data_IF_875323097656
#
_entry.id   IF_875323097656
#
_cell.length_a   1.000
_cell.length_b   1.000
_cell.length_c   1.000
_cell.angle_alpha   90.00
_cell.angle_beta   90.00
_cell.angle_gamma   90.00
#
_symmetry.space_group_name_H-M   'P 1'
#
loop_
_entity.id
_entity.type
_entity.pdbx_description
1 polymer ?
#
# COMPACT_ATOMS: atom_id res chain seq x y z
N UNK A 1 -2.96 -21.04 18.07
CA UNK A 1 -2.98 -19.38 17.00
C UNK A 1 -4.31 -19.04 16.71
N UNK A 2 -4.62 -17.88 16.24
CA UNK A 2 -5.93 -17.06 15.87
C UNK A 2 -5.90 -17.66 14.74
N UNK A 3 -7.18 -18.36 14.19
CA UNK A 3 -7.23 -18.53 12.81
C UNK A 3 -7.88 -17.75 11.63
N UNK A 4 -7.49 -16.48 11.79
CA UNK A 4 -7.81 -15.05 10.86
C UNK A 4 -7.19 -13.97 11.51
N UNK A 5 -6.76 -12.93 10.49
CA UNK A 5 -6.49 -11.54 10.73
C UNK A 5 -7.55 -10.96 11.89
N UNK A 6 -8.79 -11.20 11.58
CA UNK A 6 -9.70 -10.41 12.48
C UNK A 6 -9.58 -10.50 13.92
N UNK A 7 -9.46 -11.99 14.43
CA UNK A 7 -9.10 -12.61 15.70
C UNK A 7 -7.96 -12.14 16.21
N UNK A 8 -6.79 -12.09 15.17
CA UNK A 8 -5.02 -11.27 15.75
C UNK A 8 -5.40 -9.49 16.03
N UNK A 9 -6.69 -8.60 15.26
CA UNK A 9 -6.97 -7.57 15.57
C UNK A 9 -7.09 -7.10 16.98
N UNK A 10 -7.92 -8.37 17.65
CA UNK A 10 -8.44 -8.30 19.02
C UNK A 10 -7.30 -8.14 20.19
N UNK A 11 -6.27 -9.17 19.64
CA UNK A 11 -5.18 -9.31 20.62
C UNK A 11 -3.59 -8.36 19.96
N UNK A 12 -3.86 -7.35 19.15
CA UNK A 12 -3.25 -5.96 19.01
C UNK A 12 -2.61 -5.13 19.87
N UNK A 13 -1.65 -4.85 20.31
CA UNK A 13 -1.39 -3.84 20.78
C UNK A 13 -1.48 -2.79 20.76
N UNK A 14 -1.78 -1.20 21.31
CA UNK A 14 -2.15 0.06 20.87
C UNK A 14 -1.22 0.09 19.43
N UNK A 15 0.34 -0.29 19.37
CA UNK A 15 1.02 0.01 18.67
C UNK A 15 0.77 -0.74 17.34
N UNK A 16 0.40 -2.02 17.37
CA UNK A 16 0.46 -2.60 16.43
C UNK A 16 -1.37 -2.65 15.60
N UNK A 17 -2.14 -2.09 16.44
CA UNK A 17 -3.30 -1.37 15.84
C UNK A 17 -2.84 -0.50 15.30
N UNK A 18 -2.31 0.50 15.65
CA UNK A 18 -2.19 1.76 14.71
C UNK A 18 -1.76 1.84 13.29
N UNK A 19 -0.28 0.97 13.59
CA UNK A 19 0.40 0.18 12.36
C UNK A 19 -0.97 -0.48 10.92
N UNK A 20 -1.58 -1.21 12.01
CA UNK A 20 -2.38 -2.33 11.17
C UNK A 20 -3.51 -1.24 10.55
N UNK A 21 -3.79 -0.06 11.00
CA UNK A 21 -4.98 1.07 10.67
C UNK A 21 -4.48 1.64 9.86
N UNK A 22 -2.95 2.32 9.94
CA UNK A 22 -2.20 3.12 8.46
C UNK A 22 -2.24 2.42 7.88
N UNK A 23 -1.97 0.81 7.60
CA UNK A 23 -1.89 0.24 6.15
C UNK A 23 -3.35 -0.30 5.39
N UNK A 24 -4.34 -0.39 6.28
CA UNK A 24 -5.81 -0.32 5.80
C UNK A 24 -6.13 0.89 5.21
N UNK A 25 -5.94 2.23 6.19
CA UNK A 25 -5.63 3.70 5.32
C UNK A 25 -4.91 4.10 4.32
N UNK A 26 -3.88 3.51 3.87
CA UNK A 26 -2.97 3.93 2.64
C UNK A 26 -3.39 2.97 1.53
N UNK A 27 -4.17 1.70 1.80
CA UNK A 27 -4.79 0.65 1.03
C UNK A 27 -6.37 1.19 0.44
N UNK A 28 -6.93 2.02 1.11
CA UNK A 28 -8.07 2.71 0.88
C UNK A 28 -7.84 4.27 0.17
N UNK A 29 -6.53 4.91 0.75
CA UNK A 29 -5.96 5.90 -0.48
C UNK A 29 -5.55 5.66 -1.77
N UNK A 30 -5.38 4.52 -1.96
CA UNK A 30 -4.56 4.40 -3.23
C UNK A 30 -5.27 3.40 -3.67
N UNK A 31 -6.28 3.13 -3.41
CA UNK A 31 -7.88 2.49 -4.16
C UNK A 31 -8.10 3.68 -4.89
N UNK A 32 -8.19 4.46 -4.34
CA UNK A 32 -9.06 5.82 -4.57
C UNK A 32 -8.65 6.80 -5.03
N UNK A 33 -6.98 6.95 -5.43
CA UNK A 33 -6.27 7.57 -6.06
C UNK A 33 -6.34 7.18 -7.55
N UNK A 34 -6.56 5.86 -7.57
CA UNK A 34 -6.21 5.11 -9.23
C UNK A 34 -7.38 5.29 -9.99
N UNK A 35 -8.64 5.33 -8.91
CA UNK A 35 -10.02 5.35 -9.39
C UNK A 35 -10.47 6.30 -10.60
N UNK A 36 -9.57 7.32 -10.87
CA UNK A 36 -10.17 8.21 -11.71
C UNK A 36 -9.03 7.40 -13.34
N UNK A 37 -8.22 6.61 -12.98
CA UNK A 37 -7.66 5.72 -14.28
C UNK A 37 -8.87 4.70 -14.62
N UNK A 38 -9.56 4.53 -14.03
CA UNK A 38 -10.75 3.38 -14.35
C UNK A 38 -11.79 4.02 -15.10
N UNK A 39 -12.27 5.70 -15.07
CA UNK A 39 -13.58 5.99 -14.90
C UNK A 39 -13.38 7.09 -16.39
N UNK A 40 -12.49 7.64 -16.27
CA UNK A 40 -12.40 8.87 -17.21
C UNK A 40 -11.49 8.13 -19.15
N UNK A 41 -11.51 6.99 -18.37
CA UNK A 41 -10.86 6.29 -19.63
C UNK A 41 -11.59 5.90 -20.61
N UNK A 42 -13.29 4.60 -20.51
CA UNK A 42 -14.19 4.58 -21.33
C UNK A 42 -14.54 6.10 -21.99
N UNK A 43 -14.80 7.11 -21.36
CA UNK A 43 -15.11 8.39 -21.68
C UNK A 43 -13.90 8.96 -22.91
N UNK A 44 -13.13 9.15 -22.61
CA UNK A 44 -11.93 9.21 -23.50
C UNK A 44 -12.49 8.43 -25.22
N UNK A 45 -12.39 6.67 -24.45
CA UNK A 45 -12.34 6.22 -25.87
C UNK A 45 -13.77 6.47 -26.44
N UNK A 46 -14.55 6.62 -26.13
CA UNK A 46 -15.88 6.81 -26.58
C UNK A 46 -16.00 8.19 -27.42
N UNK A 47 -14.76 9.45 -27.17
CA UNK A 47 -14.90 10.66 -27.97
C UNK A 47 -13.83 10.41 -29.60
N UNK A 48 -12.60 9.54 -29.79
CA UNK A 48 -11.83 8.71 -30.63
C UNK A 48 -12.06 7.46 -31.00
N UNK A 49 -13.80 7.41 -31.56
CA UNK A 49 -13.88 5.87 -31.91
C UNK A 49 -13.27 5.34 -32.97
N UNK A 50 -12.41 6.20 -33.81
CA UNK A 50 -12.00 5.84 -35.53
C UNK A 50 -10.38 5.73 -34.95
N UNK A 51 -9.68 5.63 -33.93
CA UNK A 51 -8.37 5.46 -33.45
C UNK A 51 -8.29 4.29 -32.81
N UNK A 52 -7.71 3.49 -33.48
CA UNK A 52 -7.56 1.54 -33.13
C UNK A 52 -6.34 1.81 -32.30
N UNK A 53 -5.44 3.29 -31.84
CA UNK A 53 -4.15 3.07 -30.87
C UNK A 53 -4.98 3.28 -29.96
N UNK A 54 -6.32 4.42 -29.79
CA UNK A 54 -6.51 5.08 -28.24
C UNK A 54 -6.93 3.12 -27.55
N UNK A 55 -7.52 2.34 -27.90
CA UNK A 55 -8.22 1.08 -27.58
C UNK A 55 -7.05 0.69 -27.07
N UNK A 56 -5.61 0.43 -27.72
CA UNK A 56 -4.31 -0.20 -27.07
C UNK A 56 -4.28 0.22 -25.68
N UNK A 57 -3.96 1.87 -25.72
CA UNK A 57 -3.71 2.58 -25.20
C UNK A 57 -4.06 2.21 -23.43
N UNK A 58 -5.80 2.05 -24.22
CA UNK A 58 -6.55 2.24 -22.59
C UNK A 58 -6.42 0.91 -22.06
N UNK A 59 -6.38 -0.31 -22.82
CA UNK A 59 -5.95 -1.64 -22.00
C UNK A 59 -4.33 -1.33 -21.33
N UNK A 60 -3.86 -0.68 -22.09
CA UNK A 60 -2.68 -0.51 -21.42
C UNK A 60 -2.51 0.15 -19.97
N UNK A 61 -3.43 0.99 -20.03
CA UNK A 61 -3.71 1.98 -18.79
C UNK A 61 -4.32 1.30 -17.57
N UNK A 62 -5.28 0.27 -18.26
CA UNK A 62 -6.13 -0.27 -17.59
C UNK A 62 -5.16 -1.60 -16.47
N UNK A 63 -4.35 -2.27 -17.09
CA UNK A 63 -3.16 -3.08 -16.94
C UNK A 63 -2.51 -2.66 -16.15
N UNK A 64 -1.96 -1.61 -16.63
CA UNK A 64 -0.60 -0.30 -15.25
C UNK A 64 -2.07 -0.26 -13.98
N UNK A 65 -2.60 -0.08 -14.03
CA UNK A 65 -3.69 0.52 -12.85
C UNK A 65 -4.12 -1.13 -11.91
N UNK A 66 -4.21 -1.99 -12.49
CA UNK A 66 -4.42 -2.90 -11.99
C UNK A 66 -3.20 -3.94 -11.36
N UNK A 67 -1.94 -3.79 -12.20
CA UNK A 67 -0.70 -3.96 -11.36
C UNK A 67 0.01 -3.08 -10.36
N UNK A 68 -0.30 -1.84 -10.14
CA UNK A 68 -0.31 -1.24 -9.25
C UNK A 68 -1.23 -1.00 -7.62
N UNK A 69 -2.61 -1.62 -8.14
CA UNK A 69 -3.55 -2.21 -7.20
C UNK A 69 -3.05 -3.04 -6.48
N UNK A 70 -2.82 -4.06 -7.18
CA UNK A 70 -2.53 -5.34 -7.12
C UNK A 70 -1.04 -5.51 -5.97
N UNK A 71 0.22 -4.98 -6.46
CA UNK A 71 1.54 -4.96 -5.95
C UNK A 71 1.44 -4.19 -4.87
N UNK A 72 0.52 -3.25 -4.26
CA UNK A 72 0.25 -2.31 -3.15
C UNK A 72 -0.47 -3.12 -2.19
N UNK A 73 -1.21 -3.47 -2.85
CA UNK A 73 -2.45 -3.99 -1.66
C UNK A 73 -1.85 -5.25 -1.25
N UNK A 74 -1.07 -6.35 -2.00
CA UNK A 74 -0.23 -7.51 -2.00
C UNK A 74 0.38 -7.14 -1.02
N UNK A 75 1.46 -6.06 -0.62
CA UNK A 75 2.32 -5.61 0.00
C UNK A 75 1.58 -5.19 1.11
N UNK A 76 0.89 -4.18 1.29
CA UNK A 76 0.33 -4.25 2.42
C UNK A 76 -0.53 -5.43 3.65
N UNK A 77 -1.21 -5.70 2.58
CA UNK A 77 -1.75 -7.48 3.03
C UNK A 77 -0.57 -8.29 3.94
N UNK A 78 0.53 -8.62 3.03
CA UNK A 78 1.27 -9.29 3.40
C UNK A 78 1.89 -8.82 5.04
N UNK A 79 2.15 -7.27 5.35
CA UNK A 79 2.42 -6.29 5.92
C UNK A 79 1.25 -6.71 7.43
N UNK A 80 0.54 -6.93 6.96
CA UNK A 80 -0.74 -6.58 8.12
C UNK A 80 -1.03 -8.44 8.81
N UNK A 81 -0.64 -9.23 7.71
CA UNK A 81 -0.55 -10.61 8.05
C UNK A 81 1.00 -10.98 9.40
N UNK A 82 1.76 -10.17 8.47
CA UNK A 82 2.72 -10.59 9.31
C UNK A 82 2.75 -9.73 10.92
N UNK A 83 2.23 -8.37 11.06
CA UNK A 83 1.35 -7.95 12.27
C UNK A 83 0.91 -8.97 12.97
N UNK A 84 -0.39 -9.47 12.29
CA UNK A 84 -1.14 -10.46 13.01
C UNK A 84 -0.70 -11.67 13.41
N UNK A 85 0.84 -12.38 12.72
CA UNK A 85 1.63 -13.06 13.34
C UNK A 85 2.24 -12.73 14.35
N UNK A 86 3.12 -11.88 14.33
CA UNK A 86 3.41 -11.43 15.71
C UNK A 86 2.84 -11.22 16.61
N UNK A 87 1.12 -10.83 16.83
CA UNK A 87 0.82 -10.90 17.60
C UNK A 87 0.56 -12.21 18.75
N UNK A 88 1.11 -13.28 17.86
CA UNK A 88 0.16 -14.66 18.33
C UNK A 88 1.91 -15.39 18.33
N UNK A 89 3.05 -15.08 17.64
CA UNK A 89 4.20 -15.37 17.96
C UNK A 89 5.11 -14.16 17.56
N UNK A 90 5.70 -13.48 19.16
CA UNK A 90 6.22 -12.31 19.13
C UNK A 90 7.72 -12.83 18.85
N UNK A 91 8.28 -14.15 18.36
CA UNK A 91 9.41 -14.08 17.79
C UNK A 91 9.29 -14.57 16.07
N UNK A 92 8.44 -14.24 15.70
CA UNK A 92 8.26 -14.66 14.32
C UNK A 92 9.19 -13.42 13.55
N UNK A 93 9.96 -13.59 12.91
CA UNK A 93 10.58 -12.45 11.87
C UNK A 93 10.26 -13.07 10.40
N UNK A 94 9.49 -12.39 9.67
CA UNK A 94 9.61 -13.10 8.01
C UNK A 94 10.64 -12.27 7.55
N UNK A 95 11.80 -12.86 6.91
CA UNK A 95 12.87 -12.88 6.27
C UNK A 95 12.65 -11.82 5.12
N UNK A 96 12.31 -10.57 4.68
CA UNK A 96 12.30 -9.98 3.97
C UNK A 96 13.46 -10.30 3.02
N UNK A 97 13.96 -11.00 2.34
CA UNK A 97 15.03 -10.89 1.23
C UNK A 97 14.79 -9.49 0.56
N UNK A 98 15.72 -8.78 0.89
CA UNK A 98 15.90 -7.18 0.38
C UNK A 98 15.37 -6.42 1.09
N UNK A 99 15.51 -5.88 2.26
CA UNK A 99 15.46 -4.72 2.97
C UNK A 99 16.21 -3.56 1.77
N UNK A 100 15.18 -2.94 1.06
CA UNK A 100 15.25 -1.74 0.40
C UNK A 100 14.91 -0.54 1.47
N UNK A 101 16.14 0.43 1.58
CA UNK A 101 15.72 1.30 2.34
C UNK A 101 15.03 2.05 1.80
N UNK A 102 13.41 2.27 2.14
CA UNK A 102 12.64 2.88 2.07
C UNK A 102 12.15 4.02 2.71
N UNK A 103 13.07 4.10 3.82
CA UNK A 103 12.50 5.11 5.01
C UNK A 103 13.92 5.63 5.28
N UNK A 104 13.86 7.14 5.66
CA UNK A 104 15.08 8.24 5.34
C UNK A 104 15.89 7.75 6.63
N UNK A 105 17.30 7.38 6.21
CA UNK A 105 18.05 6.78 7.13
C UNK A 105 17.67 8.07 8.77
N UNK A 106 18.56 7.67 10.14
CA UNK A 106 17.92 7.49 11.09
C UNK A 106 18.64 9.72 11.55
N UNK A 107 20.02 9.45 10.83
CA UNK A 107 20.40 10.57 10.90
C UNK A 107 19.87 11.98 10.29
N UNK A 108 19.45 11.35 8.96
CA UNK A 108 18.63 12.75 8.05
C UNK A 108 17.33 12.74 8.59
N UNK A 109 16.53 12.43 9.55
CA UNK A 109 15.25 11.92 9.76
C UNK A 109 15.47 13.16 11.24
N UNK A 110 16.78 12.54 11.95
CA UNK A 110 17.36 13.66 12.97
C UNK A 110 17.36 14.77 12.77
N UNK A 111 18.52 15.10 11.67
CA UNK A 111 18.92 16.19 11.21
C UNK A 111 17.31 17.06 10.63
N UNK A 112 16.42 16.81 10.27
CA UNK A 112 15.54 17.15 9.91
C UNK A 112 14.66 17.86 11.55
N UNK A 113 14.19 16.73 12.12
CA UNK A 113 13.96 17.43 13.57
C UNK A 113 14.40 18.61 14.00
N UNK A 114 15.96 18.95 14.03
CA UNK A 114 16.73 19.67 14.73
C UNK A 114 16.44 20.89 14.22
N UNK A 115 16.55 21.02 12.47
CA UNK A 115 15.95 22.16 11.72
C UNK A 115 14.87 22.53 11.89
N UNK A 116 14.05 21.65 12.39
CA UNK A 116 12.42 22.35 11.74
C UNK A 116 12.44 23.31 13.73
N UNK A 117 13.05 22.75 14.30
CA UNK A 117 12.88 23.29 15.84
C UNK A 117 13.75 24.73 16.07
N UNK A 118 14.80 24.46 15.21
CA UNK A 118 15.77 25.92 15.31
C UNK A 118 15.16 27.59 15.01
N UNK A 119 13.94 27.22 14.23
CA UNK A 119 13.23 27.88 13.52
C UNK A 119 12.24 28.76 14.20
#
# INVERSE_FOLDING_TARGET
>A
APATIPIAERLMNTGQGFEDNSLKHLQYLLSVTFRPLGIFTPELVSVESGNPNLKRYYNILQDVRRLLLYVFSSSMTQSRNNIALRVVDPSFSLKTNQEANYTIPLDEFESTLIHQTAA
#
